data_IF_722507235368
#
_entry.id   IF_722507235368
#
_cell.length_a   1.000
_cell.length_b   1.000
_cell.length_c   1.000
_cell.angle_alpha   90.00
_cell.angle_beta   90.00
_cell.angle_gamma   90.00
#
_symmetry.space_group_name_H-M   'P 1'
#
loop_
_entity.id
_entity.type
_entity.pdbx_description
1 polymer ?
#
# COMPACT_ATOMS: atom_id res chain seq x y z
N UNK A 1 2.43 -2.07 -21.00
CA UNK A 1 2.73 -0.81 -20.19
C UNK A 1 2.78 -1.58 -19.00
N UNK A 2 4.14 -0.83 -17.97
CA UNK A 2 4.55 -1.05 -16.95
C UNK A 2 3.47 -1.27 -16.14
N UNK A 3 3.51 -2.41 -15.15
CA UNK A 3 2.63 -2.66 -14.09
C UNK A 3 1.77 -1.36 -13.15
N UNK A 4 2.72 -0.53 -12.66
CA UNK A 4 2.09 0.57 -12.04
C UNK A 4 1.48 1.51 -12.73
N UNK A 5 2.07 2.03 -13.70
CA UNK A 5 1.20 2.65 -14.77
C UNK A 5 -0.07 2.17 -15.41
N UNK A 6 -0.13 0.76 -15.29
CA UNK A 6 -1.41 0.08 -15.77
C UNK A 6 -2.49 0.18 -14.61
N UNK A 7 -2.34 0.16 -13.51
CA UNK A 7 -2.79 0.35 -12.20
C UNK A 7 -3.16 1.65 -12.11
N UNK A 8 -2.24 2.61 -12.07
CA UNK A 8 -3.00 3.58 -11.85
C UNK A 8 -3.92 4.13 -13.12
N UNK A 9 -4.18 3.96 -14.16
CA UNK A 9 -4.96 3.91 -15.34
C UNK A 9 -5.98 3.26 -14.92
N UNK A 10 -6.48 2.06 -14.43
CA UNK A 10 -7.18 1.12 -14.11
C UNK A 10 -7.75 2.44 -12.48
N UNK A 11 -6.67 2.85 -11.58
CA UNK A 11 -7.92 3.23 -10.54
C UNK A 11 -8.12 4.53 -11.39
N UNK A 12 -7.58 5.89 -11.94
CA UNK A 12 -8.64 6.61 -12.82
C UNK A 12 -9.31 6.71 -13.32
N UNK A 13 -9.67 5.25 -14.13
CA UNK A 13 -11.22 4.54 -14.35
C UNK A 13 -11.94 3.78 -13.72
N UNK A 14 -11.31 3.85 -12.64
CA UNK A 14 -12.42 3.25 -11.61
C UNK A 14 -12.91 1.50 -11.66
N UNK A 15 -11.72 1.01 -12.09
CA UNK A 15 -11.72 -0.04 -12.76
C UNK A 15 -10.53 -1.25 -11.63
N UNK A 16 -10.28 -0.20 -10.88
CA UNK A 16 -9.24 -0.60 -10.30
C UNK A 16 -9.74 -1.14 -8.67
N UNK A 17 -10.31 -2.71 -8.78
CA UNK A 17 -11.20 -3.14 -7.51
C UNK A 17 -10.69 -2.94 -6.07
N UNK A 18 -8.78 -2.98 -6.15
CA UNK A 18 -8.41 -2.98 -4.48
C UNK A 18 -8.60 -1.46 -4.13
N UNK A 19 -8.82 -0.10 -4.97
CA UNK A 19 -8.63 1.36 -4.47
C UNK A 19 -9.72 1.26 -3.25
N UNK A 20 -8.59 1.88 -2.24
CA UNK A 20 -9.08 2.82 -1.31
C UNK A 20 -10.09 3.73 -1.16
N UNK A 21 -8.73 4.84 -1.64
CA UNK A 21 -9.38 6.34 -1.91
C UNK A 21 -7.94 6.90 -3.03
N UNK A 22 -8.52 8.16 -3.62
CA UNK A 22 -7.26 8.70 -3.90
C UNK A 22 -7.19 9.80 -2.47
N UNK A 23 -6.04 10.11 -2.82
CA UNK A 23 -5.19 10.36 -1.85
C UNK A 23 -4.68 12.17 -2.91
N UNK A 24 -3.64 12.88 -1.78
CA UNK A 24 -3.47 14.32 -3.02
C UNK A 24 -2.18 13.80 -3.45
N UNK A 25 -1.41 12.84 -3.43
CA UNK A 25 -0.14 12.64 -3.82
C UNK A 25 0.20 11.16 -4.87
N UNK A 26 -1.31 10.52 -5.18
CA UNK A 26 -2.07 9.14 -5.86
C UNK A 26 -2.56 8.54 -5.46
N UNK A 27 -2.63 7.58 -5.32
CA UNK A 27 -3.80 6.13 -4.87
C UNK A 27 -3.67 5.45 -4.18
N UNK A 28 -4.64 5.12 -2.82
CA UNK A 28 -4.00 4.30 -2.04
C UNK A 28 -4.81 3.11 -2.34
N UNK A 29 -4.51 2.09 -2.40
CA UNK A 29 -4.77 0.94 -2.64
C UNK A 29 -4.54 -0.34 -1.80
N UNK A 30 -5.27 -1.79 -1.73
CA UNK A 30 -4.99 -2.62 -1.24
C UNK A 30 -3.97 -3.85 -1.86
N UNK A 31 -3.12 -4.05 -1.46
CA UNK A 31 -2.18 -5.12 -2.15
C UNK A 31 -3.16 -6.50 -2.75
N UNK A 32 -2.37 -6.74 -3.37
CA UNK A 32 -2.60 -7.92 -4.71
C UNK A 32 -2.99 -9.32 -3.80
N UNK A 33 -2.03 -9.48 -2.58
CA UNK A 33 -2.21 -10.40 -1.65
C UNK A 33 -2.12 -10.02 -0.21
N UNK A 34 -2.91 -10.58 1.28
CA UNK A 34 -3.08 -10.25 1.99
C UNK A 34 -2.44 -11.48 3.63
N UNK A 35 -0.97 -11.47 3.11
CA UNK A 35 -0.25 -12.74 3.85
C UNK A 35 0.11 -11.96 5.39
N UNK A 36 -0.10 -10.42 4.65
CA UNK A 36 -0.33 -9.45 5.72
C UNK A 36 -1.88 -9.05 6.10
N UNK A 37 -2.75 -8.92 6.82
CA UNK A 37 -4.37 -8.34 6.27
C UNK A 37 -4.09 -6.98 6.79
N UNK A 38 -4.64 -6.33 5.49
CA UNK A 38 -4.46 -4.68 5.49
C UNK A 38 -3.00 -3.99 5.24
N UNK A 39 -2.62 -4.77 4.11
CA UNK A 39 -1.28 -4.42 3.20
C UNK A 39 -1.90 -3.48 2.33
N UNK A 40 -1.25 -2.85 1.89
CA UNK A 40 -1.55 -1.49 1.38
C UNK A 40 -0.34 -1.18 0.49
N UNK A 41 -0.85 -0.23 -0.95
CA UNK A 41 0.72 0.23 -1.41
C UNK A 41 -0.11 1.65 -1.75
N UNK A 42 0.45 3.38 -1.73
CA UNK A 42 0.52 3.85 -2.55
C UNK A 42 1.52 4.35 -3.86
N UNK A 43 0.24 4.31 -5.09
CA UNK A 43 0.43 4.32 -6.05
C UNK A 43 0.74 6.12 -6.91
N UNK A 44 1.78 6.41 -7.30
CA UNK A 44 1.85 7.97 -7.23
C UNK A 44 1.45 8.46 -8.66
N UNK A 45 0.65 9.80 -8.86
CA UNK A 45 -0.09 9.77 -9.78
C UNK A 45 0.19 11.46 -10.00
N UNK A 46 0.86 12.19 -11.08
CA UNK A 46 1.33 10.88 -12.13
C UNK A 46 2.46 10.20 -11.55
N UNK A 47 2.52 9.17 -12.52
CA UNK A 47 3.69 8.04 -12.47
C UNK A 47 4.99 8.46 -12.42
N UNK A 48 5.66 8.02 -11.66
CA UNK A 48 7.33 8.79 -11.86
C UNK A 48 8.42 7.97 -11.51
N UNK A 49 9.43 7.42 -11.99
CA UNK A 49 10.43 6.41 -11.76
C UNK A 49 10.70 6.36 -10.33
N UNK A 50 10.95 7.50 -9.45
CA UNK A 50 11.69 6.97 -8.19
C UNK A 50 11.15 8.41 -6.90
N UNK A 51 11.38 8.55 -6.09
CA UNK A 51 10.95 9.49 -4.84
C UNK A 51 11.99 10.44 -5.22
N UNK A 52 12.96 10.25 -5.48
CA UNK A 52 14.13 11.16 -6.36
C UNK A 52 13.72 12.34 -7.22
N UNK A 53 12.73 11.16 -8.29
CA UNK A 53 12.42 12.10 -9.27
C UNK A 53 11.36 13.40 -9.21
N UNK A 54 10.55 13.53 -8.26
CA UNK A 54 9.51 14.16 -7.51
C UNK A 54 10.52 15.33 -6.81
N UNK A 55 9.72 16.65 -7.53
CA UNK A 55 10.44 17.92 -6.37
C UNK A 55 10.44 17.82 -4.96
N UNK A 56 10.57 18.83 -5.03
CA UNK A 56 10.51 19.17 -2.96
C UNK A 56 8.71 19.07 -2.78
N UNK A 57 7.89 19.48 -3.01
CA UNK A 57 6.49 19.84 -2.77
C UNK A 57 5.72 18.62 -3.04
N UNK A 58 6.08 17.86 -4.08
CA UNK A 58 5.55 16.67 -4.37
C UNK A 58 5.84 15.27 -3.67
N UNK A 59 7.60 15.28 -3.05
CA UNK A 59 7.98 14.73 -2.87
C UNK A 59 7.45 14.57 -1.02
N UNK A 60 7.63 15.81 -0.66
CA UNK A 60 6.76 15.99 0.89
C UNK A 60 5.11 15.73 1.08
N UNK A 61 4.46 15.88 -0.23
CA UNK A 61 3.03 15.74 -0.19
C UNK A 61 3.03 14.08 -0.16
N UNK A 62 3.89 13.05 -1.16
CA UNK A 62 4.03 11.85 -1.42
C UNK A 62 4.58 11.07 -0.09
N UNK A 63 5.55 11.60 0.70
CA UNK A 63 5.33 11.07 2.33
C UNK A 63 4.93 11.12 3.36
N UNK A 64 4.21 12.47 3.13
CA UNK A 64 3.11 12.68 4.00
C UNK A 64 1.80 11.73 3.82
N UNK A 65 1.28 11.79 2.45
CA UNK A 65 0.43 10.89 2.29
C UNK A 65 0.88 9.08 2.61
N UNK A 66 1.84 8.78 2.56
CA UNK A 66 2.34 7.77 3.11
C UNK A 66 2.10 7.41 4.05
N UNK A 67 2.52 8.22 5.06
CA UNK A 67 2.56 8.48 6.82
C UNK A 67 0.76 8.17 7.04
N UNK A 68 0.02 9.12 6.58
CA UNK A 68 -1.16 8.68 6.68
C UNK A 68 -2.16 7.55 6.35
N UNK A 69 -1.48 6.58 5.30
CA UNK A 69 -2.13 5.47 4.89
C UNK A 69 -1.61 4.58 5.95
N UNK A 70 -0.32 4.82 6.49
CA UNK A 70 0.12 3.86 7.47
C UNK A 70 -0.83 4.52 8.87
N UNK A 71 -1.12 5.45 9.38
CA UNK A 71 -1.68 5.31 10.57
C UNK A 71 -3.24 4.65 10.34
N UNK A 72 -3.82 5.19 9.06
CA UNK A 72 -4.84 4.37 8.62
C UNK A 72 -5.30 2.92 9.14
N UNK A 73 -3.87 2.42 8.29
CA UNK A 73 -3.83 1.07 8.27
C UNK A 73 -3.51 0.64 10.02
N UNK A 74 -2.82 1.14 10.24
CA UNK A 74 -2.50 0.78 12.25
C UNK A 74 -3.77 0.88 12.95
N UNK A 75 -4.13 2.00 12.88
CA UNK A 75 -5.74 2.06 13.69
C UNK A 75 -6.50 0.98 13.05
N UNK A 76 -7.16 0.92 11.75
CA UNK A 76 -8.05 -0.29 11.31
C UNK A 76 -7.28 -1.69 11.57
N UNK A 77 -6.64 -1.82 11.70
CA UNK A 77 -6.37 -3.17 11.63
C UNK A 77 -5.76 -3.83 13.35
N UNK A 78 -5.40 -2.76 14.18
CA UNK A 78 -4.92 -3.22 15.39
C UNK A 78 -3.06 -3.97 15.32
N UNK A 79 -2.57 -3.32 14.22
CA UNK A 79 -0.97 -3.53 14.03
C UNK A 79 -0.19 -3.18 14.88
N UNK A 80 0.67 -3.93 15.64
CA UNK A 80 1.74 -3.14 16.67
C UNK A 80 2.79 -2.20 15.85
N UNK A 81 3.11 -2.04 14.49
CA UNK A 81 3.85 -1.38 13.72
C UNK A 81 3.41 -1.34 12.18
N UNK A 82 4.07 0.05 11.44
CA UNK A 82 4.18 -0.41 10.17
C UNK A 82 5.14 -0.43 9.67
N UNK A 83 5.85 -1.65 8.33
CA UNK A 83 6.65 -1.44 7.71
C UNK A 83 6.40 -0.61 6.41
N UNK A 84 7.94 0.01 6.03
CA UNK A 84 7.30 1.13 4.99
C UNK A 84 8.62 0.91 3.47
N UNK A 85 8.32 0.48 2.36
CA UNK A 85 9.05 -0.31 1.48
C UNK A 85 8.99 0.63 0.33
N UNK A 86 10.05 1.61 -0.71
CA UNK A 86 9.90 1.84 -2.09
C UNK A 86 11.16 0.74 -2.41
N UNK A 87 11.10 0.29 -2.79
CA UNK A 87 12.18 -0.48 -3.52
C UNK A 87 12.34 -0.34 -5.05
N UNK A 88 11.61 -0.33 -6.03
CA UNK A 88 11.77 -0.07 -7.33
C UNK A 88 12.50 -0.88 -8.35
N UNK A 89 12.65 -2.00 -7.46
CA UNK A 89 14.06 -3.15 -8.29
C UNK A 89 13.22 -3.89 -9.70
N UNK A 90 11.83 -4.24 -9.20
CA UNK A 90 11.35 -5.26 -10.08
C UNK A 90 10.11 -4.18 -11.01
N UNK A 91 9.60 -3.28 -10.45
CA UNK A 91 8.83 -2.71 -10.79
C UNK A 91 9.12 -1.62 -10.71
N UNK A 92 9.95 -0.40 -12.15
CA UNK A 92 10.69 0.46 -11.44
C UNK A 92 10.11 1.55 -11.44
N UNK A 93 9.23 1.75 -11.44
CA UNK A 93 8.02 3.23 -11.25
C UNK A 93 7.99 3.33 -9.70
N UNK A 94 7.90 4.48 -9.26
CA UNK A 94 7.91 4.72 -7.60
C UNK A 94 6.47 3.92 -7.09
N UNK A 95 6.57 3.58 -5.89
CA UNK A 95 5.23 2.82 -5.56
C UNK A 95 5.86 2.68 -3.93
N UNK A 96 5.07 3.09 -3.21
CA UNK A 96 5.49 2.50 -1.73
C UNK A 96 4.47 1.39 -1.30
N UNK A 97 5.14 0.05 -0.71
CA UNK A 97 4.41 -0.50 0.53
C UNK A 97 4.41 0.04 1.78
N UNK A 98 3.32 -0.74 2.10
CA UNK A 98 2.63 -0.62 3.56
C UNK A 98 2.40 -1.32 4.07
N UNK A 99 3.13 -2.25 5.23
CA UNK A 99 2.81 -3.76 5.72
C UNK A 99 2.84 -3.49 7.06
N UNK A 100 1.44 -3.75 7.46
CA UNK A 100 1.03 -4.30 8.99
C UNK A 100 2.18 -4.85 9.60
N UNK A 101 2.41 -4.80 10.51
CA UNK A 101 3.14 -5.49 11.64
C UNK A 101 2.27 -6.53 12.88
N UNK A 102 2.21 -7.46 13.26
CA UNK A 102 1.06 -8.21 14.08
C UNK A 102 2.14 -9.27 15.12
N UNK A 103 2.02 -8.68 16.96
CA UNK A 103 2.15 -9.88 17.51
C UNK A 103 2.21 -10.84 17.13
N UNK A 104 0.94 -11.59 16.70
CA UNK A 104 0.51 -12.94 16.31
C UNK A 104 1.53 -13.46 15.23
N UNK A 105 2.10 -12.66 14.29
CA UNK A 105 2.93 -13.29 13.15
C UNK A 105 4.11 -14.34 14.16
N UNK A 106 4.39 -15.38 13.27
CA UNK A 106 5.33 -16.46 13.46
C UNK A 106 7.00 -15.67 14.08
N UNK A 107 7.65 -15.97 15.30
CA UNK A 107 8.13 -15.20 15.67
C UNK A 107 9.92 -15.05 14.77
N UNK A 108 9.50 -16.06 14.01
CA UNK A 108 11.27 -15.93 12.95
C UNK A 108 10.78 -15.02 11.86
N UNK A 109 9.44 -14.61 11.36
CA UNK A 109 9.16 -13.75 10.55
C UNK A 109 8.62 -12.11 10.81
N UNK A 110 8.17 -12.13 12.19
CA UNK A 110 8.15 -11.80 12.66
C UNK A 110 9.24 -10.01 13.14
N UNK A 111 10.44 -10.57 13.31
CA UNK A 111 11.85 -9.72 13.21
C UNK A 111 12.53 -9.93 12.33
N UNK A 112 11.96 -10.13 10.82
CA UNK A 112 12.60 -10.49 9.55
C UNK A 112 11.84 -9.27 7.92
N UNK A 113 12.36 -9.07 7.34
CA UNK A 113 11.64 -8.21 6.39
C UNK A 113 10.70 -9.34 5.76
N UNK A 114 9.46 -8.17 5.33
CA UNK A 114 8.23 -8.85 4.91
C UNK A 114 8.61 -9.74 3.89
N UNK A 115 9.15 -9.97 2.86
CA UNK A 115 9.96 -10.54 1.40
C UNK A 115 10.27 -12.17 2.29
N UNK A 116 10.33 -12.61 3.29
CA UNK A 116 10.71 -13.39 3.34
C UNK A 116 9.26 -14.74 3.74
N UNK A 117 8.07 -13.91 3.97
CA UNK A 117 7.05 -14.17 4.10
C UNK A 117 6.57 -15.01 2.40
N UNK A 118 6.15 -15.81 2.56
CA UNK A 118 5.69 -17.26 1.00
C UNK A 118 4.86 -15.89 0.35
N UNK A 119 5.37 -15.24 -0.42
CA UNK A 119 4.29 -14.00 -1.13
C UNK A 119 3.82 -14.83 -2.50
N UNK A 120 4.07 -15.71 -2.96
CA UNK A 120 3.96 -16.84 -3.60
C UNK A 120 2.25 -17.35 -3.64
N UNK A 121 2.66 -17.71 -2.26
CA UNK A 121 1.11 -19.10 -2.18
C UNK A 121 0.31 -18.00 -1.10
N UNK A 122 0.57 -17.02 -0.95
CA UNK A 122 -0.23 -16.02 -0.30
C UNK A 122 -1.68 -15.52 -0.64
N UNK A 123 -2.66 -15.53 0.57
CA UNK A 123 -4.19 -15.37 -0.24
C UNK A 123 -4.11 -14.21 -1.06
N UNK A 124 -4.82 -14.08 -2.13
CA UNK A 124 -5.25 -12.70 -3.53
C UNK A 124 -6.01 -12.10 -2.19
N UNK A 125 -6.11 -10.65 -2.84
CA UNK A 125 -7.11 -9.88 -2.25
C UNK A 125 -8.68 -10.25 -2.62
N UNK A 126 -9.62 -10.21 -1.85
CA UNK A 126 -10.50 -10.94 -2.09
C UNK A 126 -12.12 -9.38 -1.58
N UNK A 127 -12.77 -9.25 -2.49
CA UNK A 127 -13.65 -7.86 -1.05
C UNK A 127 -14.44 -8.64 -0.54
N UNK A 128 -15.08 -9.83 -0.43
CA UNK A 128 -15.85 -10.49 0.42
C UNK A 128 -14.83 -10.67 1.83
N UNK A 129 -13.81 -10.88 1.85
CA UNK A 129 -12.93 -11.34 2.78
C UNK A 129 -12.41 -10.09 3.74
N UNK A 130 -11.74 -9.10 2.84
CA UNK A 130 -10.75 -8.00 3.02
C UNK A 130 -11.72 -6.50 3.03
N UNK A 131 -12.92 -6.52 2.29
CA UNK A 131 -13.58 -5.01 2.03
C UNK A 131 -14.23 -4.39 3.61
N UNK A 132 -14.37 -5.15 4.69
CA UNK A 132 -14.65 -3.64 5.49
C UNK A 132 -13.10 -3.78 6.00
N UNK A 133 -12.49 -4.08 6.20
CA UNK A 133 -10.78 -3.68 6.09
C UNK A 133 -10.78 -2.42 5.44
N UNK A 134 -10.95 -2.83 4.23
CA UNK A 134 -10.45 -2.07 3.10
C UNK A 134 -11.56 -0.44 3.62
N UNK A 135 -12.81 -0.43 3.99
CA UNK A 135 -13.76 0.43 3.99
C UNK A 135 -12.97 0.66 4.99
N UNK A 136 -13.18 0.48 6.21
CA UNK A 136 -12.71 0.72 7.37
C UNK A 136 -11.05 2.28 7.52
N UNK A 137 -10.38 1.33 6.44
CA UNK A 137 -9.30 2.43 5.96
C UNK A 137 -9.31 3.67 5.06
N UNK A 138 -10.28 3.49 4.66
CA UNK A 138 -10.71 4.38 3.91
C UNK A 138 -11.79 5.37 4.33
N UNK A 139 -12.63 4.94 5.29
CA UNK A 139 -13.00 6.29 6.56
C UNK A 139 -12.10 6.90 7.20
N UNK A 140 -10.99 6.10 7.70
CA UNK A 140 -10.30 6.88 8.53
C UNK A 140 -9.27 7.93 7.39
N UNK A 141 -9.05 7.89 6.28
CA UNK A 141 -8.77 8.93 5.26
C UNK A 141 -9.03 9.71 5.27
N UNK A 142 -10.56 10.05 4.71
CA UNK A 142 -11.33 10.46 4.69
C UNK A 142 -11.87 11.92 6.00
N UNK A 143 -11.23 11.44 7.26
CA UNK A 143 -11.19 12.46 8.26
C UNK A 143 -9.95 13.37 8.81
#
# INVERSE_FOLDING_TARGET
MPLIMERVEQARNGTNDKVICRMPSGWAVMGDVQFLPGYCLLLPDPVVASLNDLDADARATYLLDMARIGDAVLQASGASRINYEILGNSEPELHCHIFPRYASEPDDKRKMPVWFYDWKNALPYAEDVHGDLRKAIAQLLAG
#
